data_IF_454954365224
#
_entry.id   IF_454954365224
#
_cell.length_a   1.000
_cell.length_b   1.000
_cell.length_c   1.000
_cell.angle_alpha   90.00
_cell.angle_beta   90.00
_cell.angle_gamma   90.00
#
_symmetry.space_group_name_H-M   'P 1'
#
loop_
_entity.id
_entity.type
_entity.pdbx_description
1 polymer ?
#
# COMPACT_ATOMS: atom_id res chain seq x y z
N UNK A 1 16.40 -3.20 -15.27
CA UNK A 1 15.80 -3.63 -14.17
C UNK A 1 14.45 -2.66 -14.41
N UNK A 2 13.21 -3.56 -14.43
CA UNK A 2 11.77 -2.73 -14.58
C UNK A 2 11.47 -2.49 -13.18
N UNK A 3 11.41 -1.14 -12.86
CA UNK A 3 11.32 -0.43 -11.52
C UNK A 3 9.89 0.10 -11.34
N UNK A 4 9.60 -0.32 -10.08
CA UNK A 4 8.43 -0.43 -9.72
C UNK A 4 7.85 1.03 -9.32
N UNK A 5 6.68 1.42 -10.07
CA UNK A 5 6.14 3.01 -9.66
C UNK A 5 5.38 3.04 -8.25
N UNK A 6 6.25 4.21 -7.43
CA UNK A 6 5.00 4.31 -6.05
C UNK A 6 3.42 4.45 -6.14
N UNK A 7 3.35 4.94 -7.19
CA UNK A 7 2.31 5.53 -7.23
C UNK A 7 1.28 3.94 -7.87
N UNK A 8 1.68 3.22 -8.24
CA UNK A 8 0.79 1.91 -9.00
C UNK A 8 0.88 1.06 -7.27
N UNK A 9 1.87 0.87 -6.74
CA UNK A 9 1.40 0.39 -5.36
C UNK A 9 0.43 0.88 -4.31
N UNK A 10 0.60 2.36 -4.61
CA UNK A 10 -0.68 2.80 -3.67
C UNK A 10 -2.16 2.84 -4.52
N UNK A 11 -2.12 2.49 -5.52
CA UNK A 11 -3.32 2.49 -6.02
C UNK A 11 -3.99 0.93 -5.39
N UNK A 12 -2.68 -0.09 -5.65
CA UNK A 12 -3.26 -1.47 -5.21
C UNK A 12 -3.74 -0.87 -3.28
N UNK A 13 -3.12 -0.28 -2.85
CA UNK A 13 -3.97 -0.27 -1.83
C UNK A 13 -5.20 -0.08 -1.30
N UNK A 14 -5.55 1.28 -2.34
CA UNK A 14 -6.85 2.17 -2.38
C UNK A 14 -8.03 0.61 -2.89
N UNK A 15 -7.35 0.48 -3.76
CA UNK A 15 -7.91 -0.75 -4.51
C UNK A 15 -8.19 -1.89 -3.91
N UNK A 16 -7.72 -2.38 -2.65
CA UNK A 16 -7.67 -3.33 -1.22
C UNK A 16 -8.86 -2.83 -0.42
N UNK A 17 -8.43 -1.53 -0.26
CA UNK A 17 -9.51 -1.12 0.75
C UNK A 17 -10.77 -0.89 0.19
N UNK A 18 -11.23 -0.54 -1.19
CA UNK A 18 -13.00 -0.43 -1.91
C UNK A 18 -13.06 -2.25 -1.92
N UNK A 19 -12.34 -2.91 -2.12
CA UNK A 19 -12.89 -4.41 -2.69
C UNK A 19 -13.26 -4.69 -1.11
N UNK A 20 -12.65 -4.34 -0.19
CA UNK A 20 -12.96 -4.82 1.47
C UNK A 20 -14.41 -4.24 1.72
N UNK A 21 -14.74 -2.67 1.72
CA UNK A 21 -15.59 -2.31 1.32
C UNK A 21 -16.56 -2.85 1.34
N UNK A 22 -16.44 -3.13 -0.09
CA UNK A 22 -17.63 -3.83 -1.23
C UNK A 22 -18.30 -5.27 -0.01
N UNK A 23 -16.99 -5.92 -0.28
CA UNK A 23 -17.40 -7.46 0.66
C UNK A 23 -17.44 -7.17 1.81
N UNK A 24 -17.82 -6.37 2.36
CA UNK A 24 -18.02 -5.98 3.39
C UNK A 24 -19.39 -5.86 3.16
N UNK A 25 -20.27 -5.15 2.52
CA UNK A 25 -21.84 -4.60 2.72
C UNK A 25 -22.39 -4.74 2.04
N UNK A 26 -21.53 -5.73 0.51
CA UNK A 26 -22.64 -6.46 -0.33
C UNK A 26 -23.29 -7.30 0.38
N UNK A 27 -25.02 -6.97 -0.56
CA UNK A 27 -25.98 -8.83 0.00
C UNK A 27 -26.27 -8.99 -1.21
N UNK A 28 -26.53 -10.03 -1.20
CA UNK A 28 -26.98 -11.34 -2.59
C UNK A 28 -28.83 -10.41 -2.81
N UNK A 29 -29.40 -11.21 -3.77
CA UNK A 29 -30.77 -10.55 -3.91
C UNK A 29 -31.75 -10.79 -2.98
N UNK A 30 -31.52 -12.04 -1.85
CA UNK A 30 -32.37 -12.36 -0.60
C UNK A 30 -31.84 -11.49 0.78
N UNK A 31 -31.01 -10.30 0.26
CA UNK A 31 -30.44 -9.45 1.44
C UNK A 31 -29.71 -10.06 2.34
N UNK A 32 -28.95 -11.21 1.95
CA UNK A 32 -28.27 -11.76 3.14
C UNK A 32 -26.73 -11.33 2.68
N UNK A 33 -25.76 -10.97 3.46
CA UNK A 33 -24.49 -10.58 3.27
C UNK A 33 -23.60 -11.78 2.26
N UNK A 34 -22.78 -11.26 0.79
CA UNK A 34 -22.46 -12.11 0.07
C UNK A 34 -20.86 -12.79 0.74
N UNK A 35 -20.30 -12.05 1.79
CA UNK A 35 -19.86 -13.00 2.38
C UNK A 35 -19.73 -12.32 4.03
N UNK A 36 -19.96 -13.77 5.05
CA UNK A 36 -19.45 -13.79 6.45
C UNK A 36 -18.35 -13.51 6.58
N UNK A 37 -17.72 -11.84 6.45
CA UNK A 37 -16.69 -11.90 6.63
C UNK A 37 -16.08 -11.40 7.98
N UNK A 38 -16.73 -10.47 8.89
CA UNK A 38 -16.84 -10.15 10.48
C UNK A 38 -17.98 -10.80 10.89
N UNK A 39 -17.86 -11.17 12.02
CA UNK A 39 -18.80 -11.72 13.37
C UNK A 39 -18.57 -11.03 14.43
N UNK A 40 -20.14 -10.58 14.91
CA UNK A 40 -20.22 -9.86 15.78
C UNK A 40 -21.82 -10.32 16.14
N UNK A 41 -21.86 -11.16 17.42
CA UNK A 41 -22.67 -12.24 17.41
C UNK A 41 -22.90 -12.52 19.37
N UNK A 42 -23.71 -12.78 20.07
CA UNK A 42 -23.42 -12.97 21.40
C UNK A 42 -22.72 -14.19 22.02
N UNK A 43 -22.75 -15.05 21.09
CA UNK A 43 -21.10 -15.99 20.71
C UNK A 43 -19.81 -15.71 20.91
N UNK A 44 -19.68 -14.55 20.24
CA UNK A 44 -18.35 -14.44 19.91
C UNK A 44 -18.39 -13.17 19.18
N UNK A 45 -17.13 -12.74 18.93
CA UNK A 45 -16.95 -11.24 17.52
C UNK A 45 -15.33 -11.58 16.84
N UNK A 46 -15.54 -12.17 16.10
CA UNK A 46 -14.43 -12.41 14.71
C UNK A 46 -14.36 -11.07 13.96
N UNK A 47 -13.30 -10.61 14.17
CA UNK A 47 -12.74 -9.54 13.30
C UNK A 47 -11.49 -10.01 12.37
N UNK A 48 -11.16 -11.25 12.07
CA UNK A 48 -10.01 -11.52 11.48
C UNK A 48 -10.47 -10.98 9.64
N UNK A 49 -11.34 -11.22 9.37
CA UNK A 49 -11.35 -10.88 8.18
C UNK A 49 -10.80 -9.02 7.79
N UNK A 50 -11.43 -8.08 8.71
CA UNK A 50 -10.92 -6.88 8.52
C UNK A 50 -9.36 -6.27 9.40
N UNK A 51 -9.23 -7.64 10.21
CA UNK A 51 -7.83 -7.35 10.60
C UNK A 51 -6.78 -7.28 9.24
N UNK A 52 -7.08 -8.61 8.87
CA UNK A 52 -5.89 -9.22 7.44
C UNK A 52 -5.95 -7.95 6.29
N UNK A 53 -6.91 -7.72 5.97
CA UNK A 53 -7.24 -6.66 4.93
C UNK A 53 -6.67 -5.79 5.21
N UNK A 54 -6.68 -5.09 6.87
CA UNK A 54 -5.97 -3.43 7.32
C UNK A 54 -4.14 -4.32 6.86
N UNK A 55 -3.79 -5.30 7.53
CA UNK A 55 -2.25 -5.32 7.22
C UNK A 55 -1.79 -5.46 6.16
N UNK A 56 -2.54 -6.25 4.84
CA UNK A 56 -2.60 -5.80 3.73
C UNK A 56 -2.46 -4.27 3.53
N UNK A 57 -3.07 -3.80 3.14
CA UNK A 57 -3.34 -2.07 3.27
C UNK A 57 -1.98 -1.20 3.48
N UNK A 58 -1.98 -1.67 4.98
CA UNK A 58 -0.41 -1.17 5.78
C UNK A 58 0.49 -1.79 4.94
N UNK A 59 1.00 -2.60 4.66
CA UNK A 59 2.22 -3.10 3.81
C UNK A 59 2.15 -2.33 2.61
N UNK A 60 1.01 -2.15 1.67
CA UNK A 60 1.23 -1.61 0.49
C UNK A 60 1.52 0.04 0.51
N UNK A 61 0.71 0.68 1.51
CA UNK A 61 1.01 2.25 2.13
C UNK A 61 2.53 1.80 1.84
N UNK A 62 2.87 1.12 3.55
CA UNK A 62 4.70 1.17 3.84
C UNK A 62 5.46 1.19 2.51
N UNK A 63 5.08 -0.08 1.47
CA UNK A 63 6.00 -0.13 0.59
C UNK A 63 5.78 1.40 -0.94
N UNK A 64 4.95 1.56 -0.19
CA UNK A 64 4.71 3.34 -1.45
C UNK A 64 5.83 4.01 -0.84
N UNK A 65 6.04 4.34 0.36
CA UNK A 65 6.51 5.16 1.37
C UNK A 65 8.86 5.09 0.89
N UNK A 66 8.60 3.71 1.41
CA UNK A 66 9.80 3.19 0.99
C UNK A 66 10.62 3.45 -0.70
N UNK A 67 9.85 3.18 -1.83
CA UNK A 67 9.58 3.21 -3.10
C UNK A 67 9.82 4.81 -3.32
N UNK A 68 9.13 5.96 -2.54
CA UNK A 68 9.45 7.28 -2.76
C UNK A 68 10.93 7.89 -2.01
N UNK A 69 11.14 7.78 -1.05
CA UNK A 69 12.16 7.66 -0.66
C UNK A 69 13.80 6.89 -1.18
N UNK A 70 13.44 5.76 -1.39
CA UNK A 70 14.72 5.50 -2.56
C UNK A 70 14.87 6.62 -3.40
N UNK A 71 13.80 6.54 -4.27
CA UNK A 71 13.75 7.75 -5.44
C UNK A 71 14.14 9.11 -4.94
N UNK A 72 13.69 9.43 -3.76
CA UNK A 72 14.55 10.76 -3.12
C UNK A 72 16.17 10.50 -3.35
N UNK A 73 16.41 9.34 -2.68
CA UNK A 73 17.63 9.11 -2.12
C UNK A 73 18.60 9.44 -3.52
N UNK A 74 17.85 8.35 -4.22
CA UNK A 74 19.11 8.66 -6.10
C UNK A 74 18.81 10.02 -6.44
N UNK A 75 17.76 10.75 -6.90
CA UNK A 75 17.95 12.26 -6.79
C UNK A 75 19.07 12.93 -5.71
N UNK A 76 19.06 13.11 -4.87
CA UNK A 76 19.85 13.60 -3.98
C UNK A 76 21.39 13.57 -4.35
N UNK A 77 21.64 11.91 -4.36
CA UNK A 77 22.24 11.41 -4.71
C UNK A 77 23.20 12.02 -5.99
N UNK A 78 22.56 12.04 -6.94
CA UNK A 78 22.88 12.32 -8.40
C UNK A 78 22.85 13.83 -8.11
N UNK A 79 22.80 14.49 -7.70
CA UNK A 79 22.43 16.12 -7.50
C UNK A 79 23.96 16.45 -6.89
N UNK A 80 24.31 15.68 -5.57
CA UNK A 80 25.45 15.45 -5.23
C UNK A 80 26.67 15.61 -5.62
N UNK A 81 26.51 14.14 -6.39
CA UNK A 81 27.79 13.91 -7.43
C UNK A 81 27.85 15.06 -8.65
N UNK A 82 26.92 16.16 -9.08
CA UNK A 82 27.33 16.77 -9.72
C UNK A 82 27.77 18.31 -9.06
N UNK A 83 27.26 18.60 -8.08
CA UNK A 83 28.19 19.15 -7.48
C UNK A 83 29.38 19.10 -7.53
N UNK A 84 29.84 18.05 -7.35
CA UNK A 84 31.25 17.55 -6.82
C UNK A 84 32.42 17.51 -8.23
N UNK A 85 31.74 16.95 -9.47
CA UNK A 85 32.28 17.50 -10.45
C UNK A 85 32.88 18.38 -11.00
N UNK A 86 32.51 19.49 -10.39
CA UNK A 86 33.36 21.14 -10.21
C UNK A 86 34.69 20.66 -9.48
N UNK A 87 34.58 19.66 -8.80
CA UNK A 87 35.93 19.67 -7.73
C UNK A 87 36.83 18.12 -8.20
N UNK A 88 36.87 17.76 -9.62
CA UNK A 88 38.00 16.93 -9.95
C UNK A 88 39.14 17.43 -9.64
N UNK A 89 40.06 16.74 -9.04
CA UNK A 89 41.27 17.13 -8.84
C UNK A 89 41.77 16.92 -10.10
N UNK A 90 42.68 18.62 -10.33
CA UNK A 90 44.17 18.73 -11.72
C UNK A 90 44.83 18.14 -11.03
N UNK A 91 45.79 17.22 -11.41
CA UNK A 91 47.31 16.39 -11.09
C UNK A 91 48.10 17.85 -11.89
#
# INVERSE_FOLDING_TARGET
TDAIDPRFVSNAARNIEKATWILSQRLDKDGKPLLFSNEISEEGSNLSFAVEFGKIVARLDLLTQMLDERYRRIGLNYAQSLLFLNFLPVQ
#
